data_IF_805389047190
#
_entry.id   IF_805389047190
#
_cell.length_a   1.000
_cell.length_b   1.000
_cell.length_c   1.000
_cell.angle_alpha   90.00
_cell.angle_beta   90.00
_cell.angle_gamma   90.00
#
_symmetry.space_group_name_H-M   'P 1'
#
loop_
_entity.id
_entity.type
_entity.pdbx_description
1 polymer ?
#
# COMPACT_ATOMS: atom_id res chain seq x y z
N UNK A 1 -6.93 -13.69 10.20
CA UNK A 1 -6.36 -12.73 9.49
C UNK A 1 -4.52 -12.64 9.96
N UNK A 2 -3.78 -13.10 8.94
CA UNK A 2 -2.48 -12.53 9.03
C UNK A 2 -1.83 -11.53 8.27
N UNK A 3 -1.21 -10.79 9.14
CA UNK A 3 -0.62 -9.56 8.56
C UNK A 3 1.18 -9.92 7.80
N UNK A 4 1.78 -9.84 6.86
CA UNK A 4 3.23 -10.31 6.54
C UNK A 4 3.60 -9.17 5.64
N UNK A 5 4.99 -9.18 5.24
CA UNK A 5 5.60 -8.36 4.03
C UNK A 5 4.97 -8.98 3.32
N UNK A 6 4.64 -7.62 2.22
CA UNK A 6 4.54 -7.74 0.88
C UNK A 6 5.87 -8.56 -0.21
N UNK A 7 5.31 -9.67 -0.85
CA UNK A 7 6.24 -9.85 -1.58
C UNK A 7 6.21 -9.52 -2.88
N UNK A 8 7.06 -9.73 -4.00
CA UNK A 8 7.00 -9.65 -5.61
C UNK A 8 5.54 -10.66 -6.15
N UNK A 9 5.58 -11.76 -5.31
CA UNK A 9 4.51 -12.31 -6.25
C UNK A 9 3.02 -12.38 -5.13
N UNK A 10 2.88 -11.42 -4.52
CA UNK A 10 2.12 -10.84 -4.25
C UNK A 10 1.47 -9.49 -4.71
N UNK A 11 2.58 -8.94 -5.57
CA UNK A 11 1.86 -7.20 -6.40
C UNK A 11 0.78 -7.25 -7.80
N UNK A 12 0.29 -8.75 -7.86
CA UNK A 12 -0.89 -8.90 -8.83
C UNK A 12 -1.78 -9.08 -7.87
N UNK A 13 -2.19 -9.24 -7.28
CA UNK A 13 -3.21 -9.70 -5.89
C UNK A 13 -3.21 -8.16 -5.57
N UNK A 14 -2.19 -7.33 -5.36
CA UNK A 14 -2.10 -5.85 -4.75
C UNK A 14 -2.96 -4.65 -6.13
N UNK A 15 -2.23 -5.08 -6.98
CA UNK A 15 -2.81 -4.42 -8.30
C UNK A 15 -4.84 -4.63 -8.36
N UNK A 16 -4.97 -5.86 -8.20
CA UNK A 16 -6.49 -6.18 -8.58
C UNK A 16 -6.91 -5.09 -7.62
N UNK A 17 -6.88 -5.39 -6.18
CA UNK A 17 -7.19 -5.02 -4.73
C UNK A 17 -7.04 -3.43 -5.61
N UNK A 18 -6.61 -2.52 -5.23
CA UNK A 18 -5.95 -1.38 -5.74
C UNK A 18 -7.27 -0.90 -6.72
N UNK A 19 -7.56 -1.70 -7.87
CA UNK A 19 -8.77 -1.24 -9.10
C UNK A 19 -9.87 -1.51 -8.45
N UNK A 20 -10.18 -2.41 -7.64
CA UNK A 20 -11.84 -2.50 -7.10
C UNK A 20 -11.83 -1.01 -6.34
N UNK A 21 -10.54 -0.44 -5.99
CA UNK A 21 -11.08 0.83 -5.36
C UNK A 21 -10.64 1.97 -5.96
N UNK A 22 -10.57 1.99 -7.34
CA UNK A 22 -10.35 2.93 -8.41
C UNK A 22 -10.54 4.38 -8.11
N UNK A 23 -12.16 4.47 -7.41
CA UNK A 23 -12.52 5.86 -7.37
C UNK A 23 -11.79 6.59 -6.25
N UNK A 24 -11.19 5.94 -5.47
CA UNK A 24 -10.29 6.20 -4.19
C UNK A 24 -8.82 6.71 -4.42
N UNK A 25 -8.13 5.88 -4.93
CA UNK A 25 -7.00 5.55 -4.97
C UNK A 25 -6.44 5.83 -6.80
N UNK A 26 -5.49 5.96 -6.53
CA UNK A 26 -4.66 5.91 -7.76
C UNK A 26 -4.61 4.53 -8.68
N UNK A 27 -4.74 4.63 -10.14
CA UNK A 27 -4.00 2.93 -10.43
C UNK A 27 -3.01 2.65 -10.29
N UNK A 28 -2.66 1.66 -10.02
CA UNK A 28 -1.49 1.24 -9.91
C UNK A 28 -1.06 -0.11 -11.15
N UNK A 29 -0.40 -0.02 -12.12
CA UNK A 29 0.42 -1.56 -12.19
C UNK A 29 1.73 -1.55 -12.10
N UNK A 30 2.45 -3.03 -12.77
CA UNK A 30 3.45 -3.85 -12.27
C UNK A 30 4.29 -2.97 -11.87
N UNK A 31 4.95 -2.00 -12.80
CA UNK A 31 6.17 -0.81 -12.79
C UNK A 31 5.43 0.30 -11.17
N UNK A 32 4.37 0.66 -11.42
CA UNK A 32 3.97 1.51 -10.34
C UNK A 32 4.34 0.53 -9.05
N UNK A 33 3.57 -0.30 -8.68
CA UNK A 33 3.86 -1.56 -7.33
C UNK A 33 5.30 -1.83 -7.12
N UNK A 34 6.19 -2.06 -8.28
CA UNK A 34 7.43 -1.80 -7.97
C UNK A 34 8.46 -1.17 -7.23
N UNK A 35 8.26 0.17 -8.11
CA UNK A 35 8.50 1.41 -7.77
C UNK A 35 8.31 1.99 -6.02
N UNK A 36 7.18 1.55 -5.88
CA UNK A 36 6.33 1.83 -4.43
C UNK A 36 6.87 1.49 -3.72
N UNK A 37 6.79 -0.14 -4.15
CA UNK A 37 7.77 -1.31 -2.76
C UNK A 37 9.34 -0.81 -2.74
N UNK A 38 10.15 -0.66 -3.82
CA UNK A 38 11.16 0.05 -3.62
C UNK A 38 11.24 1.58 -2.60
N UNK A 39 10.41 2.61 -2.76
CA UNK A 39 10.27 3.43 -2.05
C UNK A 39 9.78 3.55 -0.24
N UNK A 40 9.31 2.00 -0.09
CA UNK A 40 8.73 1.83 1.16
C UNK A 40 9.21 1.39 2.48
N UNK A 41 8.95 1.93 3.56
CA UNK A 41 9.99 1.88 4.49
C UNK A 41 8.93 0.32 5.19
N UNK A 42 7.37 0.14 4.78
CA UNK A 42 7.00 -0.71 5.54
C UNK A 42 5.69 -1.04 4.53
N UNK A 43 5.51 -2.02 3.82
CA UNK A 43 4.78 -2.83 3.01
C UNK A 43 4.21 -3.80 3.37
N UNK A 44 3.38 -4.12 3.71
CA UNK A 44 2.39 -5.53 4.09
C UNK A 44 0.87 -5.53 3.47
N UNK A 45 0.78 -6.89 3.83
CA UNK A 45 -0.33 -7.68 3.12
C UNK A 45 -1.06 -8.00 4.14
N UNK A 46 -2.40 -8.04 4.16
CA UNK A 46 -3.58 -8.80 5.13
C UNK A 46 -4.02 -10.29 4.43
N UNK A 47 -3.58 -11.06 4.75
CA UNK A 47 -4.09 -12.51 4.64
C UNK A 47 -4.88 -13.43 5.06
N UNK A 48 -6.28 -13.94 4.45
CA UNK A 48 -6.87 -14.42 5.06
C UNK A 48 -7.01 -15.87 4.01
N UNK A 49 -6.96 -16.95 4.80
CA UNK A 49 -6.75 -18.29 4.37
C UNK A 49 -5.22 -17.76 3.85
N UNK A 50 -5.50 -18.47 2.03
CA UNK A 50 -4.52 -18.39 1.34
C UNK A 50 -4.50 -17.03 0.51
N UNK A 51 -5.44 -16.41 0.94
CA UNK A 51 -5.80 -14.99 -0.14
C UNK A 51 -5.22 -13.74 0.54
N UNK A 52 -4.33 -12.68 -0.21
CA UNK A 52 -4.70 -11.59 0.45
C UNK A 52 -5.83 -11.14 0.27
N UNK A 53 -6.03 -10.04 0.93
CA UNK A 53 -7.64 -9.20 0.91
C UNK A 53 -7.10 -7.69 1.35
N UNK A 54 -5.84 -7.38 1.65
CA UNK A 54 -5.72 -5.70 1.88
C UNK A 54 -4.29 -5.83 1.65
N UNK A 55 -3.67 -4.32 1.76
CA UNK A 55 -2.22 -3.81 1.59
C UNK A 55 -2.39 -2.65 2.42
N UNK A 56 -0.64 -2.41 2.49
CA UNK A 56 -0.63 -0.95 3.28
C UNK A 56 0.56 -0.70 3.14
N UNK A 57 0.72 0.12 2.28
CA UNK A 57 2.33 1.03 1.78
C UNK A 57 2.27 2.44 2.80
N UNK A 58 3.79 2.51 3.26
CA UNK A 58 3.88 3.49 4.64
C UNK A 58 5.70 4.24 3.82
N UNK A 59 5.67 5.17 3.79
CA UNK A 59 7.07 5.75 3.68
C UNK A 59 7.64 6.36 4.72
N UNK A 60 9.03 6.65 5.35
CA UNK A 60 9.56 7.15 6.16
C UNK A 60 9.60 8.11 5.74
N UNK A 61 10.80 9.39 6.76
CA UNK A 61 11.04 10.57 6.15
C UNK A 61 12.44 10.38 4.98
N UNK A 62 12.85 9.10 5.64
CA UNK A 62 13.88 8.88 4.88
C UNK A 62 13.52 8.57 3.28
N UNK A 63 12.39 8.41 2.70
CA UNK A 63 12.29 8.11 1.53
C UNK A 63 12.83 8.74 0.62
N UNK A 64 13.08 7.88 -0.58
CA UNK A 64 12.97 8.90 -1.89
C UNK A 64 11.50 8.93 -2.69
N UNK A 65 10.83 8.65 -2.18
CA UNK A 65 9.48 9.25 -2.84
C UNK A 65 9.21 9.99 -3.27
N UNK A 66 8.65 10.56 -4.43
CA UNK A 66 8.49 12.22 -4.80
C UNK A 66 7.09 12.47 -4.94
N UNK A 67 6.41 11.63 -3.92
CA UNK A 67 4.64 12.00 -3.90
C UNK A 67 4.66 13.49 -3.60
N UNK A 68 3.59 14.57 -4.80
CA UNK A 68 3.81 15.72 -4.08
C UNK A 68 3.14 16.00 -2.54
N UNK A 69 2.26 15.07 -2.20
CA UNK A 69 1.88 15.08 -0.68
C UNK A 69 3.32 14.82 0.58
N UNK A 70 3.94 13.96 -0.04
CA UNK A 70 5.08 13.34 0.58
C UNK A 70 6.19 14.68 0.69
N UNK A 71 6.75 15.22 0.06
CA UNK A 71 7.69 16.22 -0.03
C UNK A 71 6.98 17.57 0.40
N UNK A 72 5.15 17.70 0.82
CA UNK A 72 5.09 18.74 1.93
C UNK A 72 5.36 18.25 3.20
N UNK A 73 5.43 17.30 3.49
CA UNK A 73 5.76 16.49 5.00
C UNK A 73 7.28 16.74 4.76
N UNK A 74 8.36 16.30 3.82
CA UNK A 74 9.47 16.76 4.05
C UNK A 74 9.73 18.02 3.76
N UNK A 75 9.15 18.84 3.68
CA UNK A 75 9.80 20.37 4.17
C UNK A 75 9.12 20.70 5.12
N UNK A 76 8.12 20.39 5.91
CA UNK A 76 7.62 20.72 7.33
C UNK A 76 8.06 20.30 8.15
N UNK A 77 8.27 18.57 8.34
CA UNK A 77 8.81 17.85 9.90
C UNK A 77 10.11 16.63 9.29
N UNK A 78 11.17 17.31 10.45
CA UNK A 78 12.03 16.23 10.18
C UNK A 78 12.11 14.26 10.36
N UNK A 79 11.05 14.41 11.23
CA UNK A 79 10.49 12.84 11.04
C UNK A 79 9.36 12.30 10.87
N UNK A 80 8.50 11.61 10.18
CA UNK A 80 7.75 11.36 9.87
C UNK A 80 7.46 10.08 9.37
N UNK A 81 5.91 9.21 9.32
CA UNK A 81 5.78 8.49 8.33
C UNK A 81 4.38 8.92 7.73
N UNK A 82 4.61 8.49 6.50
CA UNK A 82 3.57 8.82 5.38
C UNK A 82 3.22 7.46 5.09
N UNK A 83 1.63 7.35 5.34
CA UNK A 83 0.52 6.30 4.55
C UNK A 83 0.08 6.64 3.00
N UNK A 84 0.76 6.08 2.40
CA UNK A 84 0.72 6.69 0.98
C UNK A 84 -0.42 5.58 0.53
N UNK A 85 -0.83 4.40 1.36
CA UNK A 85 -2.33 4.02 0.94
C UNK A 85 -2.46 2.74 1.83
N UNK A 86 -3.68 2.61 2.11
CA UNK A 86 -4.56 1.39 2.75
C UNK A 86 -5.62 0.98 2.08
N UNK A 87 -5.73 -0.21 1.47
CA UNK A 87 -6.34 -0.73 0.49
C UNK A 87 -7.01 -2.33 1.18
N UNK A 88 -8.36 -2.39 1.23
CA UNK A 88 -8.73 -4.07 2.29
C UNK A 88 -10.27 -4.43 0.49
N UNK A 89 -9.84 -5.01 -0.06
CA UNK A 89 -11.08 -5.99 -0.77
C UNK A 89 -12.30 -5.32 -0.08
N UNK A 90 -12.96 -5.04 -0.69
CA UNK A 90 -14.74 -4.90 -0.43
C UNK A 90 -15.23 -5.93 -0.12
N UNK A 91 -15.45 -7.29 -1.02
CA UNK A 91 -15.53 -8.46 -0.41
C UNK A 91 -15.48 -8.52 0.94
N UNK A 92 -14.27 -8.62 1.57
CA UNK A 92 -13.59 -9.21 2.40
C UNK A 92 -13.89 -8.24 3.74
N UNK A 93 -14.26 -6.68 3.44
CA UNK A 93 -14.57 -5.70 4.22
C UNK A 93 -16.01 -5.99 5.12
N UNK A 94 -16.69 -6.24 4.11
CA UNK A 94 -18.26 -6.78 4.63
C UNK A 94 -18.32 -8.09 5.93
N UNK A 95 -17.07 -8.47 5.90
CA UNK A 95 -17.38 -9.45 7.13
C UNK A 95 -16.59 -9.03 8.17
N UNK A 96 -16.08 -7.87 8.28
CA UNK A 96 -15.37 -7.68 9.30
C UNK A 96 -13.83 -7.28 9.26
N UNK A 97 -13.43 -7.48 8.36
CA UNK A 97 -11.95 -7.95 8.18
C UNK A 97 -11.31 -6.46 8.22
N UNK A 98 -11.92 -5.68 7.86
CA UNK A 98 -11.69 -4.14 7.78
C UNK A 98 -11.11 -3.65 8.95
#
# INVERSE_FOLDING_TARGET
>A
MLIREAKVSDFQCIIDINASEEEKTSPIDVAKITQLNFWSDYHRVAVEGDQVVGFLLVMSDASDYDGDNFQWFVDRYSSFLYVDRIVIDQAHARRGVG
#
